data_IF_750047700442
#
_entry.id   IF_750047700442
#
_cell.length_a   1.000
_cell.length_b   1.000
_cell.length_c   1.000
_cell.angle_alpha   90.00
_cell.angle_beta   90.00
_cell.angle_gamma   90.00
#
_symmetry.space_group_name_H-M   'P 1'
#
loop_
_entity.id
_entity.type
_entity.pdbx_description
1 polymer ?
#
# COMPACT_ATOMS: atom_id res chain seq x y z
N UNK A 1 18.11 -9.86 3.56
CA UNK A 1 18.42 -8.92 3.74
C UNK A 1 19.35 -8.43 5.04
N UNK A 2 20.37 -7.52 4.79
CA UNK A 2 21.07 -7.40 5.98
C UNK A 2 20.22 -6.13 6.45
N UNK A 3 19.99 -5.29 7.58
CA UNK A 3 19.97 -4.74 7.90
C UNK A 3 18.01 -3.99 8.48
N UNK A 4 17.45 -5.20 7.67
CA UNK A 4 15.78 -4.55 8.08
C UNK A 4 15.45 -4.71 9.43
N UNK A 5 15.01 -3.83 10.42
CA UNK A 5 14.30 -4.26 11.48
C UNK A 5 12.91 -4.30 11.93
N UNK A 6 12.10 -4.89 11.99
CA UNK A 6 10.49 -5.10 12.31
C UNK A 6 10.43 -4.85 13.66
N UNK A 7 9.54 -4.15 13.87
CA UNK A 7 8.49 -3.08 15.01
C UNK A 7 7.62 -4.03 15.76
N UNK A 8 6.22 -3.74 14.13
CA UNK A 8 5.11 -4.11 14.95
C UNK A 8 4.03 -4.30 13.61
N UNK A 9 3.22 -5.27 13.68
CA UNK A 9 2.87 -5.87 12.93
C UNK A 9 1.47 -4.27 12.51
N UNK A 10 1.17 -4.01 11.24
CA UNK A 10 0.18 -2.91 11.05
C UNK A 10 -1.20 -3.71 11.04
N UNK A 11 -1.09 -4.04 9.92
CA UNK A 11 -2.19 -4.45 9.15
C UNK A 11 -2.11 -5.77 8.84
N UNK A 12 -3.61 -6.46 9.17
CA UNK A 12 -4.13 -7.85 8.23
C UNK A 12 -4.73 -7.47 6.80
N UNK A 13 -4.16 -8.68 6.18
CA UNK A 13 -4.82 -8.66 4.90
C UNK A 13 -5.28 -10.06 4.38
N UNK A 14 -6.19 -10.88 3.84
CA UNK A 14 -6.54 -12.13 4.18
C UNK A 14 -5.05 -12.83 3.37
N UNK A 15 -3.87 -12.26 2.44
CA UNK A 15 -3.01 -12.97 1.75
C UNK A 15 -1.91 -12.92 2.29
N UNK A 16 -1.51 -11.01 3.05
CA UNK A 16 -0.31 -11.08 3.77
C UNK A 16 -0.12 -10.57 5.05
N UNK A 17 0.94 -10.64 5.40
CA UNK A 17 1.03 -9.59 6.87
C UNK A 17 1.77 -8.34 6.62
N UNK A 18 1.23 -7.06 6.93
CA UNK A 18 2.05 -6.12 7.25
C UNK A 18 2.80 -5.66 8.29
N UNK A 19 4.10 -5.38 8.57
CA UNK A 19 5.07 -4.87 9.38
C UNK A 19 5.24 -3.36 9.22
N UNK A 20 5.65 -2.46 10.23
CA UNK A 20 5.97 -1.69 10.50
C UNK A 20 7.74 -1.95 10.46
N UNK A 21 8.46 -1.46 9.52
CA UNK A 21 9.67 -2.24 9.60
C UNK A 21 10.89 -0.46 9.65
N UNK A 22 12.10 -0.65 9.94
CA UNK A 22 13.02 0.08 9.17
C UNK A 22 14.23 -0.69 8.43
N UNK A 23 14.61 0.70 7.66
CA UNK A 23 15.66 0.05 6.71
C UNK A 23 16.46 1.48 6.47
N UNK A 24 17.69 1.57 6.43
CA UNK A 24 18.44 2.72 6.44
C UNK A 24 18.10 4.10 7.15
N UNK A 25 17.77 3.63 8.34
CA UNK A 25 17.21 4.66 9.06
C UNK A 25 15.46 5.68 8.59
N UNK A 26 15.21 4.91 7.88
CA UNK A 26 13.65 4.87 7.43
C UNK A 26 12.97 4.35 7.84
N UNK A 27 11.49 4.32 7.64
CA UNK A 27 10.33 3.39 7.92
C UNK A 27 10.21 3.27 6.95
N UNK A 28 9.59 1.92 6.65
CA UNK A 28 9.07 1.14 5.66
C UNK A 28 7.88 0.08 6.03
N UNK A 29 7.13 -0.12 5.59
CA UNK A 29 6.55 -1.54 5.50
C UNK A 29 6.40 -2.67 4.57
N UNK A 30 6.76 -3.59 5.92
CA UNK A 30 7.38 -5.05 5.05
C UNK A 30 5.97 -5.62 4.29
N UNK A 31 5.82 -6.16 3.82
CA UNK A 31 4.66 -6.98 3.41
C UNK A 31 5.56 -8.29 3.03
N UNK A 32 4.57 -9.71 3.82
CA UNK A 32 4.89 -11.15 3.87
C UNK A 32 3.83 -12.00 3.52
N UNK A 33 4.54 -12.97 2.81
CA UNK A 33 2.75 -14.20 2.41
C UNK A 33 2.61 -14.61 3.75
N UNK A 34 1.34 -14.88 3.98
CA UNK A 34 0.66 -15.09 5.18
C UNK A 34 0.81 -16.79 4.94
N UNK A 35 0.01 -17.55 4.02
CA UNK A 35 -0.08 -19.14 3.60
C UNK A 35 0.77 -19.12 2.19
N UNK A 36 0.79 -20.17 1.53
CA UNK A 36 1.52 -20.78 0.30
C UNK A 36 0.02 -21.01 -0.51
N UNK A 37 -1.09 -20.67 -0.01
CA UNK A 37 -2.36 -21.02 -0.73
C UNK A 37 -2.97 -19.68 -1.59
N UNK A 38 -2.14 -18.60 -0.97
CA UNK A 38 -2.13 -17.47 -1.49
C UNK A 38 -0.98 -16.81 -2.54
N UNK A 39 -0.07 -17.84 -2.66
CA UNK A 39 1.27 -17.58 -3.32
C UNK A 39 0.77 -16.62 -5.17
N UNK A 40 0.28 -17.49 -5.29
CA UNK A 40 -0.20 -16.80 -7.05
C UNK A 40 -0.61 -15.57 -7.08
N UNK A 41 -1.94 -15.43 -5.68
CA UNK A 41 -2.49 -14.24 -5.64
C UNK A 41 -1.09 -12.82 -4.86
N UNK A 42 -0.42 -13.27 -4.13
CA UNK A 42 0.26 -12.39 -3.56
C UNK A 42 1.85 -11.96 -4.85
N UNK A 43 1.79 -12.82 -5.70
CA UNK A 43 2.71 -12.55 -7.03
C UNK A 43 2.52 -11.76 -7.94
N UNK A 44 1.25 -12.52 -8.31
CA UNK A 44 0.27 -11.25 -9.44
C UNK A 44 -0.10 -9.70 -8.84
N UNK A 45 -0.47 -9.78 -7.63
CA UNK A 45 -0.25 -8.39 -6.83
C UNK A 45 1.24 -7.78 -6.62
N UNK A 46 2.42 -8.42 -6.21
CA UNK A 46 3.50 -7.47 -6.68
C UNK A 46 3.86 -7.38 -8.36
N UNK A 47 3.32 -8.42 -8.90
CA UNK A 47 4.10 -7.69 -10.40
C UNK A 47 2.93 -6.67 -11.05
N UNK A 48 1.67 -6.58 -10.35
CA UNK A 48 1.21 -5.72 -10.92
C UNK A 48 1.40 -4.07 -9.98
N UNK A 49 2.20 -4.32 -8.99
CA UNK A 49 2.30 -3.44 -7.89
C UNK A 49 3.79 -2.67 -9.42
N UNK A 50 4.45 -3.78 -9.82
CA UNK A 50 5.85 -3.32 -10.26
C UNK A 50 5.38 -2.74 -11.41
N UNK A 51 4.51 -2.96 -11.90
CA UNK A 51 3.91 -2.40 -13.34
C UNK A 51 3.38 -1.33 -13.35
N UNK A 52 2.74 -0.61 -12.03
CA UNK A 52 2.26 0.22 -11.67
C UNK A 52 2.88 1.56 -10.99
N UNK A 53 3.87 1.39 -11.06
CA UNK A 53 4.75 2.75 -9.79
C UNK A 53 4.66 3.62 -10.83
N UNK A 54 4.00 4.78 -10.05
CA UNK A 54 3.67 5.80 -10.52
C UNK A 54 3.18 6.88 -8.91
N UNK A 55 3.24 8.22 -8.80
CA UNK A 55 2.49 8.59 -8.06
C UNK A 55 1.48 8.78 -8.03
N UNK A 56 0.70 7.74 -7.98
CA UNK A 56 -0.69 7.37 -8.38
C UNK A 56 -0.85 5.90 -6.95
N UNK A 57 0.68 5.29 -7.12
CA UNK A 57 0.44 4.24 -6.84
C UNK A 57 1.62 3.84 -5.49
N UNK A 58 1.40 3.10 -4.31
CA UNK A 58 2.38 2.91 -3.22
C UNK A 58 3.70 2.56 -3.73
N UNK A 59 4.78 3.35 -3.24
CA UNK A 59 6.13 3.04 -4.10
C UNK A 59 7.01 1.61 -3.37
N UNK A 60 7.01 0.89 -4.43
CA UNK A 60 7.89 -0.44 -4.17
C UNK A 60 8.91 0.19 -3.94
N UNK A 61 10.06 -0.26 -2.72
CA UNK A 61 11.44 0.01 -1.51
C UNK A 61 12.48 -1.14 -2.22
N UNK A 62 11.55 -2.01 -2.33
CA UNK A 62 12.47 -4.01 -2.53
C UNK A 62 11.55 -4.81 -2.06
N UNK A 63 12.68 -5.72 -3.07
CA UNK A 63 11.64 -7.16 -2.66
C UNK A 63 13.17 -8.27 -2.50
N UNK A 64 12.26 -8.99 -1.68
CA UNK A 64 12.84 -10.78 -1.41
C UNK A 64 12.45 -11.74 -1.91
N UNK A 65 12.54 -12.52 -2.97
CA UNK A 65 12.16 -13.45 -4.04
C UNK A 65 12.01 -14.79 -2.72
N UNK A 66 13.55 -14.72 -2.25
CA UNK A 66 13.44 -15.97 -1.01
C UNK A 66 12.69 -16.20 -0.33
N UNK A 67 12.15 -14.98 0.29
CA UNK A 67 11.21 -14.68 1.77
C UNK A 67 10.09 -14.46 1.24
N UNK A 68 9.50 -14.28 0.04
CA UNK A 68 7.93 -14.39 -0.54
C UNK A 68 7.11 -13.00 0.08
N UNK A 69 8.28 -11.82 0.09
CA UNK A 69 8.11 -10.30 0.93
C UNK A 69 8.93 -9.42 0.02
N UNK A 70 8.32 -8.08 0.23
CA UNK A 70 8.42 -6.99 -0.54
C UNK A 70 8.23 -5.37 0.41
N UNK A 71 8.76 -4.54 0.00
CA UNK A 71 8.88 -3.39 1.35
C UNK A 71 8.67 -2.35 0.43
N UNK A 72 7.60 -1.82 0.76
CA UNK A 72 7.00 -0.41 0.42
C UNK A 72 6.98 1.11 1.19
N UNK A 73 6.96 1.96 0.65
CA UNK A 73 6.99 3.21 1.82
C UNK A 73 6.05 3.23 2.75
N UNK A 74 6.71 3.90 3.79
CA UNK A 74 5.22 3.42 5.01
C UNK A 74 4.02 4.81 5.09
N UNK A 75 2.88 4.32 5.39
CA UNK A 75 1.78 5.35 5.47
C UNK A 75 1.11 5.44 6.94
N UNK A 76 1.54 5.84 7.59
CA UNK A 76 1.28 6.05 8.67
C UNK A 76 -0.80 5.75 9.11
N UNK A 77 -0.96 6.21 8.48
CA UNK A 77 -2.85 5.73 8.62
C UNK A 77 -2.91 4.78 7.71
N UNK A 78 -1.98 3.97 7.01
CA UNK A 78 -2.60 2.47 6.34
C UNK A 78 -3.56 2.58 5.42
N UNK A 79 -4.85 2.75 5.96
CA UNK A 79 -6.24 2.48 5.16
C UNK A 79 -7.50 3.22 5.49
N UNK A 80 -7.46 4.06 4.17
CA UNK A 80 -8.77 5.19 3.96
C UNK A 80 -10.12 4.77 4.66
N UNK A 81 -10.37 3.21 5.42
CA UNK A 81 -11.15 2.50 6.01
C UNK A 81 -11.37 2.66 7.61
N UNK A 82 -10.07 3.66 7.92
CA UNK A 82 -10.14 4.12 9.30
C UNK A 82 -10.18 5.94 9.11
N UNK A 83 -10.73 6.38 8.08
CA UNK A 83 -10.51 7.91 7.74
C UNK A 83 -11.26 8.47 8.83
N UNK A 84 -12.65 8.32 9.58
CA UNK A 84 -13.28 8.38 10.59
C UNK A 84 -12.56 8.15 11.96
N UNK A 85 -11.67 7.68 12.40
CA UNK A 85 -11.07 7.08 13.53
C UNK A 85 -9.57 8.42 13.13
N UNK A 86 -9.22 8.22 11.73
CA UNK A 86 -8.09 9.74 12.02
C UNK A 86 -8.65 11.49 12.25
N UNK A 87 -9.95 11.42 11.50
CA UNK A 87 -10.27 12.74 11.98
C UNK A 87 -11.52 13.03 13.30
N UNK A 88 -11.50 12.09 14.25
CA UNK A 88 -11.48 11.94 15.42
C UNK A 88 -10.76 12.53 16.51
N UNK A 89 -9.36 12.05 15.89
CA UNK A 89 -8.14 12.86 16.44
C UNK A 89 -7.65 14.25 16.48
N UNK A 90 -7.75 15.06 17.65
CA UNK A 90 -7.31 16.45 17.71
C UNK A 90 -6.64 17.08 16.22
N UNK A 91 -5.18 16.35 16.82
CA UNK A 91 -4.85 16.66 15.40
C UNK A 91 -5.19 16.80 14.03
N UNK A 92 -6.27 16.28 13.65
CA UNK A 92 -6.65 15.82 12.57
C UNK A 92 -8.06 16.13 12.33
N UNK A 93 -8.74 16.76 13.01
CA UNK A 93 -10.47 17.46 13.62
C UNK A 93 -10.19 18.98 12.52
N UNK A 94 -9.35 19.56 12.74
CA UNK A 94 -9.42 20.91 11.05
C UNK A 94 -9.21 20.08 9.99
N UNK A 95 -9.19 18.91 10.00
CA UNK A 95 -9.01 18.43 7.82
C UNK A 95 -10.69 17.80 8.20
N UNK A 96 -11.42 17.42 9.40
CA UNK A 96 -12.69 17.11 9.29
C UNK A 96 -13.73 18.05 8.64
N UNK A 97 -13.76 18.59 7.22
CA UNK A 97 -13.95 18.95 6.19
C UNK A 97 -14.54 18.63 4.74
N UNK A 98 -15.78 18.89 4.22
CA UNK A 98 -16.24 18.49 3.08
C UNK A 98 -15.39 18.22 2.12
N UNK A 99 -14.72 19.54 2.25
CA UNK A 99 -13.33 19.82 1.06
C UNK A 99 -12.29 18.63 1.02
N UNK A 100 -12.13 18.26 1.97
CA UNK A 100 -10.87 17.05 2.19
C UNK A 100 -11.84 16.01 1.40
N UNK A 101 -12.96 15.72 2.28
CA UNK A 101 -13.84 14.53 1.54
C UNK A 101 -13.28 14.62 0.00
N UNK A 102 -14.55 15.41 -0.69
CA UNK A 102 -14.43 16.08 -1.85
C UNK A 102 -13.05 15.68 -2.15
N UNK A 103 -11.94 16.32 -2.14
CA UNK A 103 -10.78 15.97 -2.64
C UNK A 103 -10.17 14.67 -2.75
N UNK A 104 -10.11 13.31 -1.62
CA UNK A 104 -9.78 12.46 -1.24
C UNK A 104 -10.76 11.44 -2.46
N UNK A 105 -12.09 12.06 -2.61
CA UNK A 105 -12.83 11.05 -3.50
C UNK A 105 -12.60 11.66 -5.29
N UNK A 106 -12.41 12.87 -5.40
CA UNK A 106 -11.65 13.51 -6.64
C UNK A 106 -10.30 12.49 -7.07
N UNK A 107 -9.58 12.06 -5.67
CA UNK A 107 -8.29 11.37 -5.68
C UNK A 107 -8.78 10.18 -6.13
N UNK A 108 -9.37 9.54 -5.57
CA UNK A 108 -9.77 8.39 -5.80
C UNK A 108 -10.23 7.57 -7.11
N UNK A 109 -10.82 8.78 -7.85
CA UNK A 109 -11.68 8.55 -9.26
C UNK A 109 -10.17 8.62 -10.10
N UNK A 110 -9.13 9.74 -10.31
CA UNK A 110 -8.08 9.66 -11.07
C UNK A 110 -7.13 9.00 -10.92
N UNK A 111 -7.00 8.19 -9.56
CA UNK A 111 -6.35 7.15 -9.70
C UNK A 111 -6.99 5.58 -10.63
N UNK A 112 -8.59 5.32 -10.64
CA UNK A 112 -9.00 4.74 -10.94
C UNK A 112 -9.38 5.02 -12.76
N UNK A 113 -9.08 6.16 -13.04
CA UNK A 113 -8.80 6.55 -14.43
C UNK A 113 -6.98 6.06 -14.67
N UNK A 114 -6.22 6.37 -14.17
CA UNK A 114 -5.12 5.97 -13.90
C UNK A 114 -5.01 4.22 -14.51
N UNK A 115 -6.06 3.50 -13.28
CA UNK A 115 -5.86 2.10 -13.59
C UNK A 115 -6.17 1.64 -15.01
N UNK A 116 -7.25 2.28 -15.23
CA UNK A 116 -7.98 1.79 -16.46
C UNK A 116 -6.95 1.84 -17.75
N UNK A 117 -6.35 3.12 -17.94
CA UNK A 117 -5.25 3.65 -19.05
C UNK A 117 -4.36 3.26 -18.91
N UNK A 118 -4.23 2.42 -17.67
CA UNK A 118 -2.41 1.75 -17.94
C UNK A 118 -2.48 0.10 -18.86
N UNK A 119 -1.07 -0.20 -18.85
CA UNK A 119 -0.66 -1.54 -19.41
C UNK A 119 -1.03 -2.73 -18.90
N UNK A 120 -1.42 -2.79 -17.52
CA UNK A 120 -1.67 -3.56 -17.00
C UNK A 120 -3.31 -3.75 -16.37
N UNK A 121 -4.48 -2.60 -16.99
CA UNK A 121 -5.53 -2.69 -16.73
C UNK A 121 -5.93 -3.30 -17.93
N UNK A 122 -7.91 -3.60 -17.49
CA UNK A 122 -8.53 -4.24 -18.52
C UNK A 122 -8.75 -4.17 -20.14
N UNK A 123 -8.41 -2.43 -20.25
CA UNK A 123 -8.10 -2.06 -21.39
C UNK A 123 -6.80 -1.91 -22.23
N UNK A 124 -5.41 -2.74 -21.53
CA UNK A 124 -4.00 -2.89 -22.60
C UNK A 124 -4.14 -3.88 -22.78
N UNK A 125 -5.19 -5.26 -22.93
CA UNK A 125 -5.32 -6.18 -23.38
C UNK A 125 -5.80 -6.74 -24.67
N UNK A 126 -5.92 -5.35 -25.63
CA UNK A 126 -7.05 -5.38 -26.50
C UNK A 126 -5.43 -5.11 -27.75
#
# INVERSE_FOLDING_TARGET
>A
MLGLYVFLRLCFSVYSQVYLAEWSGQKVALCRLTSQDYLEDFLHGLGMLQALQDTAVVQLVGLCAEDHSFVTEYHLHCSLLNLEGVFAQEQHQFHHMWQIRLRLALDYVSILHFLHNSPGGPAGRV
#
